data_IF_951653120037
#
_entry.id   IF_951653120037
#
_cell.length_a   1.000
_cell.length_b   1.000
_cell.length_c   1.000
_cell.angle_alpha   90.00
_cell.angle_beta   90.00
_cell.angle_gamma   90.00
#
_symmetry.space_group_name_H-M   'P 1'
#
loop_
_entity.id
_entity.type
_entity.pdbx_description
1 polymer ?
#
# COMPACT_ATOMS: atom_id res chain seq x y z
N UNK A 1 -29.98 10.60 8.96
CA UNK A 1 -28.99 11.16 9.70
C UNK A 1 -28.73 12.58 9.79
N UNK A 2 -29.66 12.84 11.16
CA UNK A 2 -30.14 14.73 11.09
C UNK A 2 -28.39 14.67 11.77
N UNK A 3 -27.81 15.46 11.23
CA UNK A 3 -26.70 15.91 11.94
C UNK A 3 -26.91 16.85 12.88
N UNK A 4 -26.83 16.39 14.36
CA UNK A 4 -27.02 17.27 15.79
C UNK A 4 -25.79 18.21 15.74
N UNK A 5 -25.77 19.40 15.51
CA UNK A 5 -25.38 20.52 16.09
C UNK A 5 -24.59 19.82 17.48
N UNK A 6 -23.16 19.37 16.99
CA UNK A 6 -22.28 18.99 18.62
C UNK A 6 -22.51 19.93 19.15
N UNK A 7 -23.32 20.79 20.17
CA UNK A 7 -22.87 22.16 20.76
C UNK A 7 -21.61 21.76 21.66
N UNK A 8 -20.59 23.16 21.48
CA UNK A 8 -19.36 23.04 22.72
C UNK A 8 -19.63 24.35 23.16
N UNK A 9 -19.61 24.23 24.07
CA UNK A 9 -19.41 25.83 24.87
C UNK A 9 -17.66 25.77 24.96
N UNK A 10 -17.47 27.29 24.51
CA UNK A 10 -16.25 27.40 24.07
C UNK A 10 -16.01 28.42 25.54
N UNK A 11 -14.46 28.08 26.36
CA UNK A 11 -13.94 28.70 27.01
C UNK A 11 -13.26 30.19 26.55
N UNK A 12 -14.41 31.21 26.48
CA UNK A 12 -13.50 32.36 25.76
C UNK A 12 -12.69 33.34 26.61
N UNK A 13 -12.58 32.46 27.76
CA UNK A 13 -11.89 34.14 28.70
C UNK A 13 -10.83 32.88 29.15
N UNK A 14 -9.95 32.11 29.03
CA UNK A 14 -9.10 30.96 29.10
C UNK A 14 -7.75 32.22 28.10
N UNK A 15 -6.90 32.97 28.80
CA UNK A 15 -5.58 33.00 27.77
C UNK A 15 -4.42 31.66 27.87
N UNK A 16 -4.47 30.98 28.82
CA UNK A 16 -3.64 29.94 28.03
C UNK A 16 -4.10 29.19 26.93
N UNK A 17 -3.03 29.28 26.09
CA UNK A 17 -2.95 28.98 24.84
C UNK A 17 -3.17 27.29 24.53
N UNK A 18 -2.27 26.29 25.37
CA UNK A 18 -2.21 25.40 25.55
C UNK A 18 -3.73 24.25 25.70
N UNK A 19 -4.59 24.89 26.91
CA UNK A 19 -5.54 24.61 27.34
C UNK A 19 -6.52 24.66 26.14
N UNK A 20 -6.70 25.88 25.20
CA UNK A 20 -7.29 26.27 23.60
C UNK A 20 -7.37 25.14 23.12
N UNK A 21 -5.68 25.01 22.26
CA UNK A 21 -5.09 24.32 21.53
C UNK A 21 -5.62 22.46 22.08
N UNK A 22 -5.82 21.95 23.25
CA UNK A 22 -5.64 20.34 23.56
C UNK A 22 -7.52 20.36 23.45
N UNK A 23 -8.49 21.53 24.09
CA UNK A 23 -9.63 21.82 23.75
C UNK A 23 -10.45 21.91 22.51
N UNK A 24 -10.00 21.96 21.65
CA UNK A 24 -10.15 22.09 20.27
C UNK A 24 -9.70 20.88 19.36
N UNK A 25 -8.40 20.34 19.61
CA UNK A 25 -7.98 19.23 19.15
C UNK A 25 -9.05 17.97 19.59
N UNK A 26 -9.62 17.90 21.21
CA UNK A 26 -10.51 17.14 21.67
C UNK A 26 -11.62 16.86 20.98
N UNK A 27 -12.18 18.26 20.65
CA UNK A 27 -13.56 18.64 20.22
C UNK A 27 -13.75 18.25 18.50
N UNK A 28 -12.80 18.49 18.04
CA UNK A 28 -12.52 18.35 16.41
C UNK A 28 -12.54 16.91 16.25
N UNK A 29 -11.89 16.11 17.31
CA UNK A 29 -11.55 14.23 16.81
C UNK A 29 -12.96 14.09 17.41
N UNK A 30 -13.26 14.31 18.31
CA UNK A 30 -15.00 13.82 18.96
C UNK A 30 -15.48 14.26 17.99
N UNK A 31 -15.65 14.98 17.08
CA UNK A 31 -16.93 15.16 15.45
C UNK A 31 -16.27 14.11 14.80
N UNK A 32 -15.15 14.41 14.22
CA UNK A 32 -14.22 13.58 13.20
C UNK A 32 -15.27 11.97 13.83
N UNK A 33 -14.97 11.85 15.07
CA UNK A 33 -15.36 10.10 15.08
C UNK A 33 -16.64 9.83 14.89
N UNK A 34 -17.62 10.82 15.22
CA UNK A 34 -19.18 10.62 15.42
C UNK A 34 -19.52 10.98 13.96
N UNK A 35 -19.28 12.04 12.93
CA UNK A 35 -19.74 12.25 11.85
C UNK A 35 -19.10 11.72 10.75
N UNK A 36 -17.85 11.10 11.17
CA UNK A 36 -16.87 10.75 9.65
C UNK A 36 -17.24 9.24 9.86
N UNK A 37 -17.88 8.56 9.08
CA UNK A 37 -18.18 7.44 9.35
C UNK A 37 -17.12 6.62 8.83
N UNK A 38 -16.11 5.34 9.72
CA UNK A 38 -15.43 4.89 9.99
C UNK A 38 -15.51 3.84 8.53
N UNK A 39 -14.37 4.15 7.52
CA UNK A 39 -14.49 2.87 5.96
C UNK A 39 -13.44 2.10 6.39
N UNK A 40 -13.88 1.10 6.49
CA UNK A 40 -13.13 -0.70 6.09
C UNK A 40 -12.63 -0.62 5.03
N UNK A 41 -11.01 0.06 4.80
CA UNK A 41 -10.10 -0.43 3.52
C UNK A 41 -9.93 -1.55 3.86
N UNK A 42 -10.44 -2.35 2.88
CA UNK A 42 -9.03 -3.79 2.21
C UNK A 42 -7.99 -3.04 1.48
N UNK A 43 -7.05 -2.77 2.33
CA UNK A 43 -5.75 -2.61 1.64
C UNK A 43 -6.13 -3.95 0.78
N UNK A 44 -5.33 -4.42 -0.17
CA UNK A 44 -5.09 -5.01 -1.35
C UNK A 44 -3.51 -5.19 -0.84
N UNK A 45 -3.23 -6.99 -0.24
CA UNK A 45 -2.27 -7.18 0.28
C UNK A 45 -1.09 -6.83 -0.70
N UNK A 46 0.06 -6.02 -0.57
CA UNK A 46 1.29 -5.79 -1.33
C UNK A 46 1.62 -7.34 -1.31
N UNK A 47 2.00 -7.62 -2.75
CA UNK A 47 2.31 -8.60 -2.98
C UNK A 47 3.84 -8.65 -2.54
N UNK A 48 4.17 -9.44 -1.80
CA UNK A 48 5.54 -9.65 -1.29
C UNK A 48 7.17 -9.41 -2.31
N UNK A 49 6.90 -9.80 -3.75
CA UNK A 49 7.40 -9.72 -4.62
C UNK A 49 7.25 -8.55 -5.65
N UNK A 50 6.56 -7.75 -5.56
CA UNK A 50 6.30 -6.65 -6.15
C UNK A 50 6.66 -5.17 -5.49
N UNK A 51 7.71 -5.18 -6.00
CA UNK A 51 8.67 -4.27 -5.75
C UNK A 51 8.87 -2.63 -6.47
N UNK A 52 9.74 -1.45 -5.86
CA UNK A 52 9.94 -0.38 -6.76
C UNK A 52 9.84 -0.19 -8.02
N UNK A 53 11.02 -1.37 -8.19
CA UNK A 53 10.99 -1.96 -9.65
C UNK A 53 9.96 -1.73 -10.78
N UNK A 54 9.69 -2.68 -10.51
CA UNK A 54 7.55 -2.90 -11.16
C UNK A 54 6.68 -1.59 -11.28
N UNK A 55 6.76 -1.06 -9.74
CA UNK A 55 5.96 0.20 -9.87
C UNK A 55 6.86 1.29 -11.40
N UNK A 56 7.88 1.67 -11.09
CA UNK A 56 8.80 2.33 -12.12
C UNK A 56 8.48 2.18 -13.42
N UNK A 57 8.55 0.43 -13.39
CA UNK A 57 8.15 0.05 -15.04
C UNK A 57 7.13 0.26 -15.86
N UNK A 58 5.84 -0.14 -14.65
CA UNK A 58 4.11 0.70 -15.04
C UNK A 58 4.25 1.87 -14.95
N UNK A 59 5.02 2.90 -14.60
CA UNK A 59 5.08 4.08 -14.64
C UNK A 59 5.53 5.08 -15.83
N UNK A 60 6.13 3.97 -16.10
CA UNK A 60 6.76 4.75 -17.71
C UNK A 60 5.96 3.98 -18.45
N UNK A 61 5.48 2.36 -18.75
CA UNK A 61 4.53 2.02 -19.42
C UNK A 61 3.17 3.21 -19.41
N UNK A 62 2.88 3.59 -18.44
CA UNK A 62 1.21 4.63 -18.74
C UNK A 62 2.25 5.87 -19.27
N UNK A 63 3.53 6.14 -19.12
CA UNK A 63 3.22 7.66 -19.52
C UNK A 63 3.41 7.43 -21.29
N UNK A 64 4.43 6.18 -21.62
CA UNK A 64 4.47 6.04 -23.01
C UNK A 64 2.76 6.04 -23.34
N UNK A 65 2.00 5.22 -23.10
CA UNK A 65 0.32 5.20 -23.64
C UNK A 65 0.40 6.42 -23.18
N UNK A 66 -0.15 7.35 -22.49
CA UNK A 66 -0.44 8.95 -22.27
C UNK A 66 0.00 9.55 -23.80
N UNK A 67 1.30 9.82 -24.18
CA UNK A 67 2.23 9.78 -25.36
C UNK A 67 1.48 9.47 -26.43
N UNK A 68 1.24 7.87 -26.55
CA UNK A 68 0.43 7.47 -27.68
C UNK A 68 -0.70 7.74 -27.93
N UNK A 69 -1.94 8.31 -26.67
CA UNK A 69 -2.86 8.80 -26.78
C UNK A 69 -3.00 9.96 -26.91
N UNK A 70 -2.42 10.84 -27.14
CA UNK A 70 -2.47 12.31 -27.11
C UNK A 70 -1.76 12.61 -28.72
N UNK A 71 -0.88 11.82 -29.07
CA UNK A 71 -0.06 12.03 -30.25
C UNK A 71 -0.42 10.91 -31.49
N UNK A 72 -1.35 10.44 -31.41
CA UNK A 72 -2.09 9.08 -31.96
C UNK A 72 -1.03 8.31 -32.92
N UNK A 73 0.41 8.61 -32.71
CA UNK A 73 1.39 7.98 -33.53
C UNK A 73 1.68 6.12 -33.37
N UNK A 74 2.13 5.79 -34.27
CA UNK A 74 2.33 5.01 -34.35
C UNK A 74 3.68 4.05 -33.89
N UNK A 75 4.68 5.04 -33.79
CA UNK A 75 6.12 4.74 -33.04
C UNK A 75 5.69 5.10 -31.77
N UNK A 76 4.73 5.80 -31.30
CA UNK A 76 4.48 6.15 -29.56
C UNK A 76 3.59 4.90 -29.19
N UNK A 77 2.88 4.02 -29.75
CA UNK A 77 1.89 2.72 -29.84
C UNK A 77 3.13 1.67 -29.67
N UNK A 78 3.82 1.34 -30.32
CA UNK A 78 4.99 0.70 -30.80
C UNK A 78 5.84 0.59 -29.38
N UNK A 79 6.12 1.97 -29.01
CA UNK A 79 6.90 1.96 -27.55
C UNK A 79 6.27 1.38 -26.85
N UNK A 80 5.21 1.96 -26.27
CA UNK A 80 4.23 1.64 -25.49
C UNK A 80 3.87 0.21 -25.19
N UNK A 81 3.76 -1.08 -26.30
CA UNK A 81 3.58 -1.81 -26.82
C UNK A 81 5.05 -3.04 -26.06
N UNK A 82 6.31 -2.16 -26.17
CA UNK A 82 7.49 -2.92 -25.86
C UNK A 82 7.41 -2.66 -24.38
N UNK A 83 7.10 -1.54 -23.87
CA UNK A 83 7.30 -1.41 -22.53
C UNK A 83 6.16 -2.32 -22.04
N UNK A 84 4.76 -2.36 -22.43
CA UNK A 84 4.13 -3.21 -21.80
C UNK A 84 4.59 -4.73 -21.36
N UNK A 85 5.23 -4.88 -22.67
CA UNK A 85 5.42 -6.55 -22.71
C UNK A 85 6.86 -6.89 -21.79
N UNK A 86 7.44 -5.83 -21.50
CA UNK A 86 8.57 -5.52 -20.49
C UNK A 86 7.82 -5.73 -18.89
N UNK A 87 7.00 -4.73 -18.94
CA UNK A 87 6.44 -4.85 -17.24
C UNK A 87 5.70 -6.34 -17.38
N UNK A 88 5.23 -6.74 -18.15
CA UNK A 88 4.66 -8.11 -17.84
C UNK A 88 6.25 -9.49 -17.62
N UNK A 89 7.31 -9.28 -18.30
CA UNK A 89 8.20 -9.89 -18.14
C UNK A 89 8.92 -10.07 -16.51
N UNK A 90 9.04 -8.61 -16.54
CA UNK A 90 9.55 -8.36 -15.14
C UNK A 90 8.61 -8.96 -13.94
N UNK A 91 7.54 -8.43 -13.75
CA UNK A 91 6.70 -9.06 -13.07
C UNK A 91 6.50 -10.67 -13.03
N UNK A 92 6.55 -11.58 -13.55
CA UNK A 92 6.43 -13.03 -14.05
C UNK A 92 7.79 -13.03 -13.19
N UNK A 93 8.84 -12.75 -13.77
CA UNK A 93 10.11 -13.07 -12.99
C UNK A 93 10.49 -12.82 -11.81
N UNK A 94 9.66 -11.37 -11.28
CA UNK A 94 9.79 -11.40 -9.65
C UNK A 94 8.91 -12.40 -9.26
N UNK A 95 7.74 -12.97 -9.52
CA UNK A 95 6.79 -13.70 -9.04
C UNK A 95 7.25 -15.13 -8.35
N UNK A 96 7.97 -15.64 -9.87
CA UNK A 96 8.75 -17.14 -9.66
C UNK A 96 9.61 -16.90 -9.12
N UNK A 97 10.29 -15.77 -9.07
CA UNK A 97 11.76 -15.95 -8.15
C UNK A 97 11.46 -15.56 -6.33
N UNK A 98 10.64 -14.92 -5.95
CA UNK A 98 9.81 -15.08 -4.98
C UNK A 98 9.68 -16.54 -4.11
N UNK A 99 8.32 -16.81 -5.34
CA UNK A 99 8.16 -18.38 -5.02
C UNK A 99 8.92 -19.16 -4.79
N UNK A 100 9.89 -19.43 -5.79
CA UNK A 100 11.16 -20.43 -5.71
C UNK A 100 12.08 -20.08 -4.77
N UNK A 101 12.33 -18.91 -3.81
CA UNK A 101 13.10 -18.57 -2.61
C UNK A 101 12.20 -19.05 -1.51
N UNK A 102 10.86 -18.71 -1.67
CA UNK A 102 9.90 -19.34 -0.35
C UNK A 102 10.00 -21.17 -0.11
N UNK A 103 10.11 -21.37 -1.34
CA UNK A 103 10.12 -22.46 -1.60
C UNK A 103 11.18 -23.37 -0.76
N UNK A 104 12.54 -22.75 -1.47
CA UNK A 104 13.90 -23.35 -0.81
C UNK A 104 14.04 -23.10 0.91
N UNK A 105 13.36 -21.82 1.18
CA UNK A 105 13.29 -21.57 2.73
C UNK A 105 12.68 -22.85 3.46
N UNK A 106 11.53 -22.91 3.22
CA UNK A 106 10.52 -23.74 3.59
C UNK A 106 11.47 -25.13 3.68
N UNK A 107 11.65 -25.71 2.54
CA UNK A 107 12.69 -26.90 2.50
C UNK A 107 13.76 -27.00 3.43
N UNK A 108 14.64 -25.72 3.85
CA UNK A 108 15.39 -26.07 4.62
C UNK A 108 15.28 -25.98 6.27
N UNK A 109 13.92 -24.74 6.14
CA UNK A 109 13.30 -25.35 7.70
C UNK A 109 13.09 -26.66 8.08
N UNK A 110 12.30 -27.28 6.99
CA UNK A 110 11.86 -28.74 7.22
C UNK A 110 13.09 -29.49 7.68
N UNK A 111 14.21 -29.41 6.81
CA UNK A 111 15.46 -30.25 7.42
C UNK A 111 16.00 -30.30 8.37
N UNK A 112 15.87 -28.77 8.89
CA UNK A 112 16.47 -28.79 10.40
C UNK A 112 15.42 -29.03 11.14
N UNK A 113 14.19 -28.91 11.27
CA UNK A 113 13.20 -29.60 12.06
C UNK A 113 13.34 -31.05 12.63
N UNK A 114 13.17 -31.19 11.29
CA UNK A 114 13.51 -33.01 11.53
C UNK A 114 15.11 -33.45 12.27
N UNK A 115 16.57 -32.71 11.76
CA UNK A 115 17.80 -33.10 12.76
C UNK A 115 17.38 -32.49 14.15
N UNK A 116 16.80 -31.48 14.77
CA UNK A 116 16.78 -31.09 15.59
C UNK A 116 15.45 -32.43 16.58
N UNK A 117 14.87 -32.72 15.96
CA UNK A 117 14.00 -33.99 16.49
C UNK A 117 14.98 -35.30 16.61
N UNK A 118 15.32 -35.65 16.02
CA UNK A 118 16.31 -36.50 16.07
C UNK A 118 17.65 -36.21 17.39
N UNK A 119 17.93 -34.94 17.54
CA UNK A 119 18.85 -35.03 18.32
C UNK A 119 18.37 -34.43 19.14
N UNK A 120 16.77 -34.18 19.83
CA UNK A 120 16.12 -34.28 21.02
C UNK A 120 15.55 -35.92 21.50
N UNK A 121 15.78 -36.78 20.46
CA UNK A 121 14.81 -38.15 20.59
C UNK A 121 16.31 -39.33 21.60
N UNK A 122 17.49 -38.45 21.57
CA UNK A 122 18.56 -38.84 22.08
C UNK A 122 19.10 -38.28 23.82
#
# INVERSE_FOLDING_TARGET
MKLELIGQEWDYTTTDVNLLYRNFNDYLTKVIETIIPLKEVIFKREYQWFDNEIKRKQKERDRLYNIFKFTNSIDGFEGYKRQRNKVVAVIRKKEIEYYEMKKRENRKESKKNVENFKTNCK
#
